data_IF_889739467371
#
_entry.id   IF_889739467371
#
_cell.length_a   1.000
_cell.length_b   1.000
_cell.length_c   1.000
_cell.angle_alpha   90.00
_cell.angle_beta   90.00
_cell.angle_gamma   90.00
#
_symmetry.space_group_name_H-M   'P 1'
#
loop_
_entity.id
_entity.type
_entity.pdbx_description
1 polymer ?
#
# COMPACT_ATOMS: atom_id res chain seq x y z
N UNK A 1 -4.66 7.07 -13.77
CA UNK A 1 -5.48 6.64 -12.97
C UNK A 1 -4.75 5.62 -11.84
N UNK A 2 -5.02 5.44 -10.45
CA UNK A 2 -4.25 5.13 -9.31
C UNK A 2 -4.13 3.19 -9.49
N UNK A 3 -4.75 2.95 -10.21
CA UNK A 3 -4.19 1.21 -10.52
C UNK A 3 -4.01 1.28 -11.54
N UNK A 4 -3.82 1.99 -12.44
CA UNK A 4 -2.55 2.10 -13.64
C UNK A 4 -1.21 2.74 -12.40
N UNK A 5 -0.88 3.45 -12.50
CA UNK A 5 0.39 3.69 -11.74
C UNK A 5 0.87 2.45 -10.80
N UNK A 6 0.19 2.16 -9.91
CA UNK A 6 0.43 1.21 -9.20
C UNK A 6 0.44 -0.21 -9.61
N UNK A 7 0.06 -0.60 -10.88
CA UNK A 7 -0.32 -1.76 -11.35
C UNK A 7 -1.07 -2.71 -10.10
N UNK A 8 -2.07 -2.08 -9.75
CA UNK A 8 -2.73 -3.08 -9.13
C UNK A 8 -4.08 -3.16 -9.47
N UNK A 9 -4.62 -4.40 -9.09
CA UNK A 9 -6.09 -5.07 -9.92
C UNK A 9 -6.82 -4.00 -8.69
N UNK A 10 -8.34 -3.76 -8.78
CA UNK A 10 -9.51 -3.22 -8.44
C UNK A 10 -9.61 -3.75 -7.27
N UNK A 11 -9.46 -4.77 -7.04
CA UNK A 11 -9.93 -5.30 -5.49
C UNK A 11 -8.66 -5.37 -4.79
N UNK A 12 -7.50 -5.06 -5.13
CA UNK A 12 -6.49 -5.05 -4.01
C UNK A 12 -5.96 -3.55 -3.37
N UNK A 13 -6.93 -2.58 -4.42
CA UNK A 13 -6.81 -1.02 -3.81
C UNK A 13 -7.86 -1.22 -2.73
N UNK A 14 -8.81 -1.90 -3.47
CA UNK A 14 -10.09 -1.58 -2.26
C UNK A 14 -9.74 -1.90 -0.99
N UNK A 15 -9.11 -3.49 -0.91
CA UNK A 15 -8.96 -3.67 0.52
C UNK A 15 -7.28 -2.77 0.99
N UNK A 16 -6.81 -2.58 0.61
CA UNK A 16 -5.51 -1.24 1.15
C UNK A 16 -6.70 -0.16 1.27
N UNK A 17 -7.64 0.70 0.93
CA UNK A 17 -8.84 1.75 1.30
C UNK A 17 -9.49 0.99 2.21
N UNK A 18 -8.96 0.04 2.79
CA UNK A 18 -10.33 -0.58 3.63
C UNK A 18 -11.87 -0.36 3.59
N UNK A 19 -12.42 -0.53 1.67
CA UNK A 19 -13.47 -0.79 1.10
C UNK A 19 -13.81 -2.09 0.48
N UNK A 20 -14.87 -1.77 -0.95
CA UNK A 20 -14.62 -3.06 -1.09
C UNK A 20 -14.81 -3.03 -2.85
N UNK A 21 -14.73 -3.75 -3.48
CA UNK A 21 -14.60 -3.11 -4.92
C UNK A 21 -16.08 -2.66 -5.65
N UNK A 22 -17.04 -3.44 -4.89
CA UNK A 22 -18.47 -2.77 -5.21
C UNK A 22 -18.47 -1.53 -4.53
N UNK A 23 -17.82 -0.94 -3.75
CA UNK A 23 -18.16 0.13 -3.20
C UNK A 23 -17.62 1.35 -4.23
N UNK A 24 -16.17 1.14 -4.00
CA UNK A 24 -15.22 2.11 -5.07
C UNK A 24 -16.19 2.01 -6.44
N UNK A 25 -16.74 1.16 -7.54
CA UNK A 25 -17.70 1.17 -8.51
C UNK A 25 -18.59 1.65 -8.48
N UNK A 26 -19.55 1.73 -7.39
CA UNK A 26 -20.50 2.28 -7.19
C UNK A 26 -20.31 3.74 -6.87
N UNK A 27 -19.59 4.32 -6.49
CA UNK A 27 -18.91 5.82 -6.31
C UNK A 27 -18.30 6.34 -6.86
N UNK A 28 -18.01 5.72 -8.19
CA UNK A 28 -17.18 6.34 -9.12
C UNK A 28 -17.00 7.60 -9.66
N UNK A 29 -18.42 7.94 -9.87
CA UNK A 29 -19.46 9.69 -10.04
C UNK A 29 -19.56 10.27 -8.84
N UNK A 30 -18.90 9.94 -7.63
CA UNK A 30 -19.60 10.80 -6.60
C UNK A 30 -18.09 10.90 -5.55
N UNK A 31 -17.82 12.16 -4.95
CA UNK A 31 -16.34 12.13 -4.44
C UNK A 31 -16.49 10.68 -3.23
N UNK A 32 -15.50 10.09 -2.84
CA UNK A 32 -15.07 9.44 -1.77
C UNK A 32 -15.34 9.93 -0.51
N UNK A 33 -16.02 9.00 0.34
CA UNK A 33 -15.78 9.74 1.58
C UNK A 33 -14.71 9.78 1.94
N UNK A 34 -14.33 10.77 3.18
CA UNK A 34 -13.28 11.44 4.02
C UNK A 34 -12.24 10.54 4.47
N UNK A 35 -12.60 9.49 4.55
CA UNK A 35 -11.61 8.07 5.29
C UNK A 35 -11.38 7.32 4.25
N UNK A 36 -12.16 6.88 3.31
CA UNK A 36 -11.31 6.54 1.58
C UNK A 36 -10.28 7.33 0.80
N UNK A 37 -10.64 8.63 0.83
CA UNK A 37 -9.67 9.55 0.39
C UNK A 37 -8.52 10.26 0.49
N UNK A 38 -8.39 9.97 2.93
CA UNK A 38 -7.39 10.10 3.25
C UNK A 38 -6.54 8.61 3.20
N UNK A 39 -7.02 7.44 3.24
CA UNK A 39 -6.26 6.61 2.91
C UNK A 39 -5.68 6.47 1.84
N UNK A 40 -6.51 6.71 0.74
CA UNK A 40 -5.94 6.66 -0.48
C UNK A 40 -4.68 7.72 -1.06
N UNK A 41 -4.72 8.70 -0.23
CA UNK A 41 -3.54 9.75 -0.16
C UNK A 41 -2.61 9.07 0.73
N UNK A 42 -2.40 8.57 1.61
CA UNK A 42 -1.44 7.84 2.13
C UNK A 42 -1.02 6.65 2.08
N UNK A 43 -1.71 5.61 1.15
CA UNK A 43 -1.07 4.40 0.20
C UNK A 43 -0.60 5.07 -0.97
N UNK A 44 -1.14 6.39 -1.33
CA UNK A 44 -0.35 6.85 -2.39
C UNK A 44 1.51 7.30 -2.10
N UNK A 45 1.34 8.05 -0.86
CA UNK A 45 2.43 8.62 -0.74
C UNK A 45 3.58 7.66 -0.33
N UNK A 46 2.89 6.41 0.37
CA UNK A 46 3.76 4.79 0.84
C UNK A 46 4.67 4.72 -0.33
N UNK A 47 3.15 4.23 -1.39
CA UNK A 47 3.23 3.31 -2.48
C UNK A 47 5.13 4.42 -3.59
N UNK A 48 4.77 5.56 -3.07
CA UNK A 48 5.95 6.85 -3.83
C UNK A 48 7.23 6.64 -3.11
N UNK A 49 6.99 6.40 -1.53
CA UNK A 49 8.27 6.15 -1.09
C UNK A 49 9.02 5.07 -1.30
N UNK A 50 8.63 3.55 -1.34
CA UNK A 50 8.60 2.47 -1.60
C UNK A 50 8.96 2.47 -3.17
N UNK A 51 8.50 3.12 -3.55
CA UNK A 51 9.03 2.93 -5.15
C UNK A 51 10.32 3.07 -5.72
N UNK A 52 10.24 4.51 -4.54
CA UNK A 52 11.62 5.19 -5.13
C UNK A 52 12.98 4.09 -4.56
N UNK A 53 12.49 3.50 -3.03
CA UNK A 53 13.13 2.81 -2.65
C UNK A 53 14.04 1.57 -3.00
N UNK A 54 12.98 0.60 -4.16
CA UNK A 54 13.28 -0.21 -4.28
C UNK A 54 13.52 -0.54 -5.89
N UNK A 55 13.57 1.22 -6.49
CA UNK A 55 13.47 1.50 -7.59
C UNK A 55 12.23 1.56 -8.82
N UNK A 56 11.39 0.64 -8.61
CA UNK A 56 10.43 1.62 -9.93
C UNK A 56 9.30 0.14 -8.85
N UNK A 57 8.34 0.79 -9.47
CA UNK A 57 6.77 0.10 -8.89
C UNK A 57 7.03 -1.75 -8.97
N UNK A 58 7.20 -1.95 -9.69
CA UNK A 58 6.91 -3.59 -9.84
C UNK A 58 8.03 -4.53 -8.58
N UNK A 59 9.20 -3.61 -8.04
CA UNK A 59 10.23 -3.86 -7.10
C UNK A 59 9.27 -3.81 -5.77
N UNK A 60 8.78 -2.92 -5.70
CA UNK A 60 7.49 -2.42 -4.75
C UNK A 60 6.44 -3.50 -4.23
N UNK A 61 5.84 -3.90 -5.80
CA UNK A 61 4.81 -5.07 -5.69
C UNK A 61 5.34 -6.13 -5.67
N UNK A 62 6.66 -6.47 -5.62
CA UNK A 62 7.13 -7.56 -5.45
C UNK A 62 7.23 -7.98 -3.42
N UNK A 63 7.95 -6.50 -3.40
CA UNK A 63 8.28 -6.67 -1.61
C UNK A 63 6.72 -6.89 -1.12
N UNK A 64 5.98 -6.08 -1.80
CA UNK A 64 4.86 -6.07 -0.57
C UNK A 64 3.88 -7.48 -0.71
N UNK A 65 4.47 -8.28 -1.57
CA UNK A 65 3.60 -9.55 -1.83
C UNK A 65 4.41 -11.09 -1.70
N UNK A 66 5.55 -10.25 -1.23
CA UNK A 66 6.46 -11.23 -0.27
C UNK A 66 6.29 -11.53 1.44
N UNK A 67 5.76 -12.84 1.84
CA UNK A 67 6.34 -12.83 3.29
C UNK A 67 7.40 -12.20 3.91
N UNK A 68 7.34 -11.87 5.01
CA UNK A 68 8.23 -11.12 5.50
C UNK A 68 8.37 -11.26 7.28
N UNK A 69 9.63 -11.61 7.91
CA UNK A 69 9.74 -12.01 9.41
C UNK A 69 9.35 -10.47 9.93
N UNK A 70 9.56 -9.31 8.98
CA UNK A 70 9.37 -8.50 10.51
C UNK A 70 7.64 -8.18 9.97
N UNK A 71 7.02 -9.16 9.40
CA UNK A 71 5.72 -8.89 9.28
C UNK A 71 4.61 -9.97 9.15
N UNK A 72 5.45 -11.11 10.56
CA UNK A 72 4.91 -12.30 10.92
C UNK A 72 4.87 -12.93 10.20
N UNK A 73 5.78 -12.96 9.54
CA UNK A 73 5.94 -13.93 8.04
C UNK A 73 4.82 -13.53 7.32
N UNK A 74 3.68 -12.51 7.45
CA UNK A 74 2.93 -12.46 5.98
C UNK A 74 3.39 -11.38 5.52
N UNK A 75 2.83 -11.14 4.01
CA UNK A 75 2.88 -10.14 3.06
C UNK A 75 2.74 -8.91 3.73
N UNK A 76 3.96 -7.98 3.22
CA UNK A 76 3.66 -6.52 4.19
C UNK A 76 2.37 -5.51 3.42
N UNK A 77 2.03 -6.10 2.22
CA UNK A 77 0.33 -6.01 1.84
C UNK A 77 -0.95 -5.82 2.67
N UNK A 78 -0.56 -7.04 3.42
CA UNK A 78 -1.72 -7.37 4.20
C UNK A 78 -1.83 -5.99 5.33
N UNK A 79 -0.88 -5.19 5.81
CA UNK A 79 -0.96 -4.15 6.97
C UNK A 79 -1.34 -2.98 6.06
N UNK A 80 -1.71 -3.06 4.74
CA UNK A 80 -1.48 -1.58 3.87
C UNK A 80 -2.90 -0.91 4.36
N UNK A 81 -4.20 -1.66 5.22
CA UNK A 81 -5.67 -0.81 5.20
C UNK A 81 -5.33 -0.29 6.41
N UNK A 82 -4.11 -0.36 7.73
CA UNK A 82 -4.19 0.60 8.59
C UNK A 82 -3.33 1.59 9.02
N UNK A 83 -3.39 2.19 9.40
CA UNK A 83 -2.84 3.34 9.86
C UNK A 83 -1.61 2.81 10.07
N UNK A 84 -1.03 1.93 11.26
CA UNK A 84 -0.12 0.89 12.10
C UNK A 84 0.55 0.36 11.09
N UNK A 85 -0.20 0.00 10.48
CA UNK A 85 0.26 -1.32 9.05
C UNK A 85 1.33 -0.67 8.21
N UNK A 86 0.46 1.04 7.77
CA UNK A 86 1.16 2.10 7.03
C UNK A 86 2.49 1.97 7.79
N UNK A 87 2.28 2.84 8.87
CA UNK A 87 3.85 3.27 9.82
C UNK A 87 4.42 2.24 9.83
N UNK A 88 4.25 0.83 10.24
CA UNK A 88 5.49 -0.11 10.33
C UNK A 88 5.91 -0.61 8.61
N UNK A 89 5.49 -0.51 7.54
CA UNK A 89 5.86 -0.62 6.29
C UNK A 89 6.83 0.61 6.25
N UNK A 90 6.40 1.88 6.26
CA UNK A 90 7.93 2.96 6.67
C UNK A 90 8.66 2.62 7.37
N UNK A 91 8.29 1.62 8.10
CA UNK A 91 9.74 2.04 9.52
C UNK A 91 10.62 0.41 8.50
N UNK A 92 9.92 0.07 8.05
CA UNK A 92 10.79 -1.47 7.77
C UNK A 92 11.93 -0.99 6.50
N UNK A 93 10.98 0.27 5.70
CA UNK A 93 12.00 0.29 4.34
C UNK A 93 13.33 1.27 5.22
N UNK A 94 12.60 2.47 5.87
CA UNK A 94 13.91 3.70 6.45
C UNK A 94 14.94 2.41 7.16
N UNK A 95 14.70 1.31 7.98
CA UNK A 95 15.49 -0.14 8.25
C UNK A 95 16.75 -0.20 7.54
N UNK A 96 15.86 -0.84 6.61
CA UNK A 96 16.52 -1.26 5.12
C UNK A 96 17.52 -0.17 4.13
N UNK A 97 16.65 0.79 4.50
CA UNK A 97 17.88 2.73 4.34
C UNK A 97 19.10 2.22 5.13
N UNK A 98 19.07 2.45 5.87
CA UNK A 98 19.73 2.62 6.75
C UNK A 98 20.90 1.22 7.25
N UNK A 99 20.62 0.52 6.93
CA UNK A 99 21.27 -0.86 6.79
C UNK A 99 20.83 -1.61 7.63
N UNK A 100 19.54 -1.83 8.29
CA UNK A 100 18.93 -2.40 9.47
C UNK A 100 18.58 -3.99 8.36
N UNK A 101 18.67 -4.95 9.40
CA UNK A 101 18.38 -6.40 8.86
C UNK A 101 16.94 -6.43 8.99
N UNK A 102 16.26 -6.56 7.82
CA UNK A 102 14.91 -6.71 8.02
C UNK A 102 14.41 -7.94 7.42
#
# INVERSE_FOLDING_TARGET
>A
AFSTLMHWEMGVIAKALGTTERTLLRNKEKPLNKQISENALEVARLSSFGAAYFGDIDNWNTWLDTPNVQFDNQPPRSMMNSIRGRELIRRVINGLQYGFTA
#
